data_IF_765970735017
#
_entry.id   IF_765970735017
#
_cell.length_a   1.000
_cell.length_b   1.000
_cell.length_c   1.000
_cell.angle_alpha   90.00
_cell.angle_beta   90.00
_cell.angle_gamma   90.00
#
_symmetry.space_group_name_H-M   'P 1'
#
loop_
_entity.id
_entity.type
_entity.pdbx_description
1 polymer ?
#
# COMPACT_ATOMS: atom_id res chain seq x y z
N UNK A 1 7.72 1.82 -10.66
CA UNK A 1 7.99 1.30 -9.52
C UNK A 1 7.40 1.97 -8.28
N UNK A 2 6.69 0.87 -7.75
CA UNK A 2 5.81 1.31 -6.86
C UNK A 2 6.03 1.04 -5.43
N UNK A 3 5.74 2.11 -4.39
CA UNK A 3 5.48 1.79 -2.58
C UNK A 3 4.50 1.75 -2.15
N UNK A 4 4.38 1.23 -0.98
CA UNK A 4 3.50 1.02 -0.26
C UNK A 4 3.61 2.38 0.82
N UNK A 5 2.93 3.01 1.30
CA UNK A 5 2.70 4.13 2.54
C UNK A 5 1.77 4.08 3.01
N UNK A 6 1.41 4.28 4.56
CA UNK A 6 0.15 4.96 5.22
C UNK A 6 0.91 5.99 6.75
N UNK A 7 -0.18 6.15 6.63
CA UNK A 7 -0.10 7.53 7.96
C UNK A 7 0.52 6.54 9.49
N UNK A 8 0.01 5.22 9.57
CA UNK A 8 0.70 4.47 10.89
C UNK A 8 1.81 3.48 10.48
N UNK A 9 2.31 2.92 11.22
CA UNK A 9 3.67 2.11 11.07
C UNK A 9 2.56 0.67 10.69
N UNK A 10 2.84 -0.04 9.13
CA UNK A 10 2.61 -1.23 8.67
C UNK A 10 3.60 -1.96 9.16
N UNK A 11 2.60 -3.51 9.59
CA UNK A 11 2.97 -4.85 10.25
C UNK A 11 2.36 -5.60 9.96
N UNK A 12 2.80 -7.11 9.52
CA UNK A 12 1.98 -7.90 9.14
C UNK A 12 2.61 -9.29 9.65
N UNK A 13 1.77 -10.02 10.28
CA UNK A 13 2.62 -11.21 10.50
C UNK A 13 2.87 -12.49 9.09
N UNK A 14 2.41 -12.04 8.37
CA UNK A 14 1.95 -13.12 7.30
C UNK A 14 2.98 -12.66 6.15
N UNK A 15 3.39 -11.24 5.90
CA UNK A 15 4.34 -10.63 4.95
C UNK A 15 5.27 -10.61 5.50
N UNK A 16 6.21 -10.88 4.51
CA UNK A 16 7.98 -10.33 4.42
C UNK A 16 8.53 -9.40 5.43
N UNK A 17 9.37 -9.54 6.61
CA UNK A 17 9.75 -8.13 7.10
C UNK A 17 10.44 -7.57 5.68
N UNK A 18 9.67 -6.37 6.05
CA UNK A 18 9.88 -4.98 5.40
C UNK A 18 9.21 -5.01 3.73
N UNK A 19 8.41 -5.66 3.55
CA UNK A 19 7.28 -5.59 2.37
C UNK A 19 6.63 -4.22 2.33
N UNK A 20 6.38 -3.77 3.09
CA UNK A 20 6.38 -1.71 2.87
C UNK A 20 6.85 -0.83 2.88
N UNK A 21 8.48 -1.45 3.28
CA UNK A 21 9.26 -0.70 2.86
C UNK A 21 10.00 -1.10 1.20
N UNK A 22 9.72 -1.92 0.73
CA UNK A 22 10.24 -1.82 -0.64
C UNK A 22 9.63 -1.13 -1.69
N UNK A 23 10.31 -1.71 -3.06
CA UNK A 23 9.94 -0.78 -4.29
C UNK A 23 9.37 -2.29 -5.20
N UNK A 24 8.09 -2.04 -5.45
CA UNK A 24 7.52 -2.85 -6.42
C UNK A 24 7.86 -2.61 -7.64
N UNK A 25 7.85 -3.92 -8.42
CA UNK A 25 8.16 -3.57 -10.02
C UNK A 25 6.88 -3.35 -10.94
N UNK A 26 5.87 -3.55 -10.16
CA UNK A 26 4.31 -3.92 -10.87
C UNK A 26 3.41 -3.55 -9.66
N UNK A 27 2.31 -2.50 -10.21
CA UNK A 27 1.02 -1.79 -9.56
C UNK A 27 0.66 -3.24 -8.77
N UNK A 28 0.72 -3.95 -9.47
CA UNK A 28 -1.02 -4.76 -8.89
C UNK A 28 0.07 -5.90 -8.06
N UNK A 29 1.18 -6.28 -7.92
CA UNK A 29 2.07 -6.73 -6.94
C UNK A 29 1.33 -5.61 -5.78
N UNK A 30 1.64 -4.38 -5.60
CA UNK A 30 1.75 -3.45 -4.60
C UNK A 30 0.30 -3.42 -4.03
N UNK A 31 -0.36 -3.50 -5.35
CA UNK A 31 -1.87 -3.47 -4.26
C UNK A 31 -2.24 -4.62 -3.83
N UNK A 32 -1.92 -5.82 -4.45
CA UNK A 32 -1.90 -7.10 -3.33
C UNK A 32 -1.21 -6.96 -2.09
N UNK A 33 0.03 -6.33 -2.23
CA UNK A 33 0.37 -6.78 -0.34
C UNK A 33 -0.06 -5.54 -0.02
N UNK A 34 -0.89 -4.49 0.10
CA UNK A 34 -1.07 -3.81 0.44
C UNK A 34 -2.20 -4.15 1.15
N UNK A 35 -3.05 -4.97 0.08
CA UNK A 35 -4.44 -5.27 0.61
C UNK A 35 -4.34 -6.64 1.82
N UNK A 36 -3.10 -7.63 1.35
CA UNK A 36 -3.41 -8.65 1.98
C UNK A 36 -2.24 -7.76 3.83
N UNK A 37 -1.32 -7.52 3.24
CA UNK A 37 -1.23 -6.27 4.43
C UNK A 37 -1.69 -6.04 5.50
N UNK A 38 -3.01 -6.07 5.48
CA UNK A 38 -3.81 -4.90 6.62
C UNK A 38 -5.04 -5.57 6.70
N UNK A 39 -4.88 -5.70 8.35
CA UNK A 39 -5.89 -6.67 8.02
C UNK A 39 -7.45 -5.67 9.13
N UNK A 40 -6.99 -4.56 9.04
CA UNK A 40 -8.72 -3.78 8.59
C UNK A 40 -8.16 -2.52 7.89
N UNK A 41 -8.55 -2.34 6.59
CA UNK A 41 -8.30 -0.86 5.60
C UNK A 41 -9.27 -0.12 6.06
N UNK A 42 -10.40 -0.11 6.73
CA UNK A 42 -11.01 0.92 6.98
C UNK A 42 -10.63 1.74 8.99
N UNK A 43 -9.79 1.30 9.01
CA UNK A 43 -9.11 1.52 10.50
C UNK A 43 -7.53 1.99 9.67
N UNK A 44 -7.18 1.78 8.86
CA UNK A 44 -5.44 2.01 8.41
C UNK A 44 -5.71 2.14 6.90
N UNK A 45 -5.88 3.06 6.77
CA UNK A 45 -5.65 3.86 5.00
C UNK A 45 -3.68 3.23 4.32
N UNK A 46 -4.24 2.65 3.75
CA UNK A 46 -2.93 2.72 3.42
C UNK A 46 -3.26 2.89 1.23
N UNK A 47 -1.96 3.22 0.77
CA UNK A 47 -1.35 3.80 -0.21
C UNK A 47 -0.97 3.16 -1.13
N UNK A 48 -1.41 2.78 -2.46
CA UNK A 48 0.06 2.20 -3.60
C UNK A 48 0.61 3.92 -4.04
N UNK A 49 1.51 4.13 -4.36
CA UNK A 49 2.58 5.84 -4.79
C UNK A 49 3.92 5.16 -5.81
N UNK A 50 2.92 5.54 -7.01
CA UNK A 50 4.05 5.63 -8.01
C UNK A 50 5.46 6.14 -7.42
N UNK A 51 6.53 5.45 -7.39
CA UNK A 51 7.35 6.25 -6.93
C UNK A 51 8.36 7.58 -7.82
N UNK A 52 8.37 7.17 -9.55
CA UNK A 52 8.59 8.41 -10.10
C UNK A 52 7.68 9.19 -10.03
N UNK A 53 6.84 9.31 -10.30
CA UNK A 53 5.77 10.34 -9.70
C UNK A 53 5.29 10.96 -8.38
N UNK A 54 5.44 10.51 -7.71
CA UNK A 54 4.93 10.48 -6.10
C UNK A 54 3.42 10.44 -6.09
N UNK A 55 3.16 10.09 -7.35
CA UNK A 55 1.56 10.18 -7.74
C UNK A 55 0.95 8.65 -6.87
N UNK A 56 -0.36 8.97 -6.16
CA UNK A 56 -1.34 7.93 -5.45
C UNK A 56 -2.29 6.94 -6.49
N UNK A 57 -1.60 6.05 -6.73
CA UNK A 57 -2.26 4.95 -7.97
C UNK A 57 -3.25 4.18 -7.45
N UNK A 58 -3.29 4.00 -5.95
CA UNK A 58 -4.38 2.81 -5.42
C UNK A 58 -4.75 3.55 -3.87
N UNK A 59 -5.52 3.63 -3.33
CA UNK A 59 -5.72 3.93 -1.56
C UNK A 59 -7.32 2.58 -1.42
N UNK A 60 -6.74 2.03 -0.36
CA UNK A 60 -7.73 1.43 0.77
C UNK A 60 -8.89 1.84 0.78
N UNK A 61 -8.93 3.46 1.41
CA UNK A 61 -9.91 3.95 2.28
C UNK A 61 -11.02 5.21 0.66
N UNK A 62 -10.87 4.16 -0.72
CA UNK A 62 -11.21 4.96 -1.28
C UNK A 62 -12.72 5.50 -1.28
N UNK A 63 -13.09 6.64 -0.37
CA UNK A 63 -13.77 7.88 -1.07
C UNK A 63 -13.65 8.27 -2.31
N UNK A 64 -14.54 8.09 -3.11
CA UNK A 64 -14.89 7.89 -5.04
C UNK A 64 -14.34 9.52 -4.99
N UNK A 65 -13.17 9.56 -5.50
CA UNK A 65 -12.52 10.72 -6.79
C UNK A 65 -13.32 11.03 -7.29
N UNK A 66 -14.18 12.35 -6.57
CA UNK A 66 -15.06 13.09 -8.26
C UNK A 66 -14.58 13.68 -9.58
#
# INVERSE_FOLDING_TARGET
MFRIESDVELSSDWLPAGAFTTVYASRSVAVATAIEGVDDPAEVEVRVVDAATGRVVWRSTAEEFE
#
